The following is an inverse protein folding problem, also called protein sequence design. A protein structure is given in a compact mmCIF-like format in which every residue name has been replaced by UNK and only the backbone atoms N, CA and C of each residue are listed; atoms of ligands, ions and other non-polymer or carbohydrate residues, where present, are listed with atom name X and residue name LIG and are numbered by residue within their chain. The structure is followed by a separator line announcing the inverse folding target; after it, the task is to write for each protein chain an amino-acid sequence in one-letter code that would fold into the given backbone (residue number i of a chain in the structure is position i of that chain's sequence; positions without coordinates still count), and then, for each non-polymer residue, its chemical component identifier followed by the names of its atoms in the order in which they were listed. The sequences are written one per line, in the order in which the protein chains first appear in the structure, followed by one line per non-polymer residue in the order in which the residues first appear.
data_IF_122903856279
#
_entry.id   IF_122903856279
#
_cell.length_a   1.000
_cell.length_b   1.000
_cell.length_c   1.000
_cell.angle_alpha   90.00
_cell.angle_beta   90.00
_cell.angle_gamma   90.00
#
_symmetry.space_group_name_H-M   'P 1'
#
loop_
_entity.id
_entity.type
_entity.pdbx_description
1 polymer ?
#
# COMPACT_ATOMS: atom_id res chain seq x y z
N UNK A 1 -19.58 -3.18 1.62
CA UNK A 1 -18.19 -2.60 0.79
C UNK A 1 -17.14 -2.48 1.61
N UNK A 2 -16.10 -2.59 1.08
CA UNK A 2 -14.77 -2.32 2.00
C UNK A 2 -14.35 -0.90 2.13
N UNK A 3 -14.33 -0.28 3.28
CA UNK A 3 -13.67 1.12 3.14
C UNK A 3 -12.55 1.23 3.03
N UNK A 4 -11.66 2.05 2.65
CA UNK A 4 -10.69 2.44 2.29
C UNK A 4 -9.98 3.53 3.31
N UNK A 5 -9.34 4.02 4.19
CA UNK A 5 -8.95 5.37 4.46
C UNK A 5 -7.29 5.24 4.84
N UNK A 6 -6.98 6.74 5.29
CA UNK A 6 -5.50 6.79 5.33
C UNK A 6 -5.14 7.07 6.44
N UNK A 7 -3.88 8.05 7.02
CA UNK A 7 -3.70 8.29 8.01
C UNK A 7 -2.60 9.50 7.57
N UNK A 8 -2.24 10.57 8.31
CA UNK A 8 -1.46 11.26 7.37
C UNK A 8 -0.08 11.14 7.24
N UNK A 9 0.84 10.07 7.78
CA UNK A 9 1.61 9.69 7.60
C UNK A 9 1.60 8.72 6.30
N UNK A 10 0.50 8.35 5.49
CA UNK A 10 0.11 7.56 4.43
C UNK A 10 0.42 8.90 3.63
N UNK A 11 -0.26 9.92 3.55
CA UNK A 11 -0.60 11.13 2.87
C UNK A 11 0.09 12.02 2.61
N UNK A 12 1.18 11.83 3.74
CA UNK A 12 2.45 12.64 3.35
C UNK A 12 3.59 12.16 2.61
N UNK A 13 3.67 10.52 2.81
CA UNK A 13 4.81 9.58 1.86
C UNK A 13 3.86 9.98 0.55
N UNK A 14 2.68 9.56 0.18
CA UNK A 14 2.05 9.54 -0.79
C UNK A 14 2.30 10.99 -1.81
N UNK A 15 2.22 12.22 -1.06
CA UNK A 15 2.43 13.46 -1.77
C UNK A 15 4.03 13.52 -2.21
N UNK A 16 4.73 12.93 -1.21
CA UNK A 16 6.06 12.84 -1.52
C UNK A 16 6.46 12.08 -3.14
N UNK A 17 6.00 11.25 -2.94
CA UNK A 17 6.27 9.80 -4.15
C UNK A 17 5.71 10.45 -5.56
N UNK A 18 4.38 11.24 -5.56
CA UNK A 18 4.00 12.14 -6.31
C UNK A 18 4.32 12.24 -6.99
N UNK A 19 5.62 13.85 -6.40
CA UNK A 19 6.26 14.53 -7.32
C UNK A 19 7.96 13.72 -7.27
N UNK A 20 7.94 12.46 -7.52
CA UNK A 20 8.90 11.66 -7.69
C UNK A 20 8.49 10.82 -9.25
N UNK A 21 7.49 10.31 -9.16
CA UNK A 21 6.69 9.47 -9.93
C UNK A 21 5.33 9.96 -10.71
N UNK A 22 5.50 9.99 -11.77
CA UNK A 22 4.26 10.81 -12.49
C UNK A 22 3.22 9.72 -12.48
N UNK A 23 3.43 8.31 -12.93
CA UNK A 23 2.30 7.13 -12.67
C UNK A 23 1.79 6.96 -10.98
N UNK A 24 2.62 7.63 -10.14
CA UNK A 24 1.67 6.89 -8.84
C UNK A 24 -0.03 7.34 -8.17
N UNK A 25 -0.29 8.21 -9.21
CA UNK A 25 -1.61 8.24 -8.84
C UNK A 25 -2.28 6.93 -9.23
N UNK A 26 -1.64 7.00 -10.69
CA UNK A 26 -3.00 5.54 -11.49
C UNK A 26 -2.28 4.38 -10.57
N UNK A 27 -1.06 4.32 -10.49
CA UNK A 27 -0.94 3.20 -9.55
C UNK A 27 -1.66 2.67 -8.00
N UNK A 28 -1.69 4.06 -7.31
CA UNK A 28 -2.50 3.88 -6.35
C UNK A 28 -4.11 3.50 -5.86
N UNK A 29 -4.55 3.88 -7.78
CA UNK A 29 -6.32 3.75 -8.09
C UNK A 29 -5.94 2.58 -8.70
N UNK A 30 -5.21 1.67 -8.46
CA UNK A 30 -5.28 0.02 -9.44
C UNK A 30 -4.68 -0.56 -7.98
N UNK A 31 -4.48 -0.21 -7.06
CA UNK A 31 -4.16 -0.73 -5.39
C UNK A 31 -5.37 -0.68 -4.50
N UNK A 32 -6.72 0.43 -4.82
CA UNK A 32 -7.72 0.17 -4.12
C UNK A 32 -8.61 -0.01 -4.96
N UNK A 33 -8.45 -0.70 -6.02
CA UNK A 33 -9.19 -1.60 -6.53
C UNK A 33 -8.59 -3.11 -6.01
N UNK A 34 -7.75 -3.69 -6.00
CA UNK A 34 -7.26 -4.71 -5.86
C UNK A 34 -8.02 -4.73 -4.02
N UNK A 35 -7.60 -3.89 -3.43
CA UNK A 35 -7.93 -3.91 -1.78
C UNK A 35 -9.37 -4.11 -1.78
N UNK A 36 -10.32 -3.37 -2.56
CA UNK A 36 -11.62 -3.74 -2.17
C UNK A 36 -12.25 -4.91 -2.82
N UNK A 37 -10.99 -5.81 -3.70
CA UNK A 37 -11.73 -7.22 -3.88
C UNK A 37 -11.19 -8.19 -3.30
N UNK A 38 -9.87 -8.05 -2.51
CA UNK A 38 -9.78 -8.74 -1.78
C UNK A 38 -8.51 -7.60 -0.82
N UNK A 39 -9.33 -7.19 0.59
CA UNK A 39 -8.75 -6.84 1.45
C UNK A 39 -7.75 -7.16 2.47
N UNK A 40 -7.39 -8.82 2.26
CA UNK A 40 -6.16 -9.39 3.27
C UNK A 40 -5.03 -9.61 1.77
N UNK A 41 -4.63 -8.91 0.88
CA UNK A 41 -3.60 -9.20 -0.28
C UNK A 41 -2.41 -8.68 0.64
N UNK A 42 -1.26 -9.04 0.33
CA UNK A 42 -0.33 -8.66 0.78
C UNK A 42 0.64 -10.27 1.72
N UNK A 43 1.50 -9.84 2.34
CA UNK A 43 2.54 -10.27 3.17
C UNK A 43 1.85 -10.04 4.81
N UNK A 44 1.09 -11.16 5.17
CA UNK A 44 0.81 -11.05 7.39
C UNK A 44 2.13 -10.46 8.11
N UNK A 45 2.24 -9.36 8.46
CA UNK A 45 3.25 -8.86 9.30
C UNK A 45 2.37 -9.31 11.26
N UNK A 46 1.25 -9.54 10.93
CA UNK A 46 1.18 -10.12 12.57
C UNK A 46 -0.07 -8.81 12.69
N UNK A 47 -0.53 -9.08 13.61
CA UNK A 47 -1.81 -8.17 14.70
C UNK A 47 -2.72 -6.97 13.45
N UNK A 48 -3.06 -8.37 12.42
CA UNK A 48 -4.12 -7.32 11.44
C UNK A 48 -3.52 -6.02 10.38
N UNK A 49 -1.86 -6.76 10.76
CA UNK A 49 -1.19 -5.26 9.75
C UNK A 49 -0.37 -5.88 8.61
N UNK A 50 -0.71 -5.69 7.45
CA UNK A 50 -0.07 -6.45 6.44
C UNK A 50 1.02 -5.40 5.29
N UNK A 51 1.76 -6.43 4.56
CA UNK A 51 2.89 -6.00 3.36
C UNK A 51 2.67 -5.77 2.36
N UNK A 52 2.16 -4.67 1.33
CA UNK A 52 1.76 -4.76 0.16
C UNK A 52 2.31 -4.58 -1.58
N UNK A 53 2.60 -5.04 -2.03
CA UNK A 53 3.31 -4.82 -2.67
C UNK A 53 2.52 -3.62 -4.29
N UNK A 54 3.00 -2.87 -4.55
CA UNK A 54 2.15 -1.85 -5.41
C UNK A 54 3.14 -1.62 -6.71
N UNK A 55 2.99 -2.23 -8.19
CA UNK A 55 4.06 -1.29 -9.03
C UNK A 55 3.58 0.32 -9.26
N UNK A 56 4.91 1.08 -9.58
CA UNK A 56 5.30 2.13 -9.92
C UNK A 56 5.21 2.11 -11.15
N UNK A 57 4.35 2.35 -12.46
CA UNK A 57 4.94 1.95 -13.63
C UNK A 57 5.58 2.79 -14.18
N UNK A 58 5.96 3.87 -14.03
CA UNK A 58 6.90 5.14 -14.31
C UNK A 58 8.47 4.36 -13.55
N UNK A 59 8.46 3.28 -13.21
CA UNK A 59 9.92 2.70 -13.01
C UNK A 59 10.46 1.53 -13.96
N UNK A 60 9.50 1.10 -14.37
CA UNK A 60 9.05 -0.09 -15.76
C UNK A 60 9.84 -1.07 -14.57
N UNK A 61 10.03 -1.41 -13.25
CA UNK A 61 10.65 -3.03 -12.50
C UNK A 61 9.58 -3.64 -11.72
N UNK A 62 7.93 -3.40 -12.05
CA UNK A 62 6.99 -4.23 -11.69
C UNK A 62 6.38 -3.92 -10.22
N UNK A 63 5.28 -4.89 -9.69
CA UNK A 63 5.41 -4.84 -8.17
C UNK A 63 6.65 -5.30 -7.55
N UNK A 64 7.35 -5.63 -7.62
CA UNK A 64 8.86 -6.07 -7.33
C UNK A 64 9.70 -4.90 -6.56
N UNK A 65 10.02 -4.65 -7.58
CA UNK A 65 10.85 -3.20 -8.06
C UNK A 65 9.77 -1.53 -7.78
N UNK A 66 8.65 -1.48 -6.84
CA UNK A 66 7.85 -0.38 -6.91
C UNK A 66 8.23 0.10 -5.63
N UNK A 67 6.70 -0.13 -5.42
CA UNK A 67 6.39 0.43 -3.22
C UNK A 67 6.03 -0.45 -2.55
N UNK A 68 6.18 -0.53 -1.43
CA UNK A 68 5.43 -1.21 -0.65
C UNK A 68 4.13 -0.28 0.63
N UNK A 69 3.12 -0.94 0.57
CA UNK A 69 1.97 -0.14 1.33
C UNK A 69 1.76 -1.26 2.39
N UNK A 70 2.03 -0.43 3.63
CA UNK A 70 1.56 -1.24 4.91
C UNK A 70 0.25 -0.73 5.43
N UNK A 71 -0.41 -1.49 5.62
CA UNK A 71 -2.34 -1.67 5.90
C UNK A 71 -2.18 -2.62 7.09
N UNK A 72 -3.40 -1.85 7.73
CA UNK A 72 -3.82 -2.18 8.90
C UNK A 72 -5.15 -2.82 8.33
N UNK A 73 -5.15 -4.09 8.90
CA UNK A 73 -6.62 -5.33 8.29
C UNK A 73 -7.93 -4.97 9.54
N UNK A 74 -7.51 -4.64 10.70
CA UNK A 74 -7.56 -5.38 11.69
C UNK A 74 -9.19 -4.97 11.91
N UNK A 75 -9.87 -4.04 11.05
CA UNK A 75 -10.95 -3.31 11.20
C UNK A 75 -11.87 -4.70 10.29
N UNK A 76 -11.30 -4.89 9.20
CA UNK A 76 -11.92 -6.54 8.36
C UNK A 76 -13.07 -7.17 8.99
N UNK A 77 -14.55 -7.19 8.86
CA UNK A 77 -14.97 -8.36 9.44
C UNK A 77 -15.37 -9.44 8.36
N UNK A 78 -15.25 -9.12 7.34
CA UNK A 78 -15.92 -9.86 5.92
C UNK A 78 -15.23 -9.37 4.53
N UNK A 79 -14.95 -10.43 4.00
CA UNK A 79 -14.34 -9.96 2.50
C UNK A 79 -14.96 -8.84 1.97
N UNK A 80 -16.12 -8.50 2.25
CA UNK A 80 -17.12 -7.97 1.45
C UNK A 80 -17.39 -6.49 2.58
N UNK A 81 -17.17 -6.70 4.15
CA UNK A 81 -17.37 -5.51 4.94
C UNK A 81 -16.01 -5.27 5.76
N UNK A 82 -16.09 -3.47 6.08
CA UNK A 82 -14.90 -3.54 7.27
C UNK A 82 -14.14 -2.51 6.47
N UNK A 83 -13.06 -2.11 6.88
CA UNK A 83 -11.94 -1.07 6.43
C UNK A 83 -10.72 -1.28 6.53
N UNK A 84 -10.14 -0.94 5.46
CA UNK A 84 -8.32 -1.02 5.60
C UNK A 84 -7.93 0.20 5.45
N UNK A 85 -6.74 0.65 6.63
CA UNK A 85 -6.46 1.81 6.62
C UNK A 85 -5.21 1.48 6.14
N UNK A 86 -4.77 2.42 5.40
CA UNK A 86 -3.56 2.49 4.52
C UNK A 86 -2.38 3.81 5.51
N UNK A 87 -1.31 3.04 6.17
CA UNK A 87 -0.27 3.60 7.48
C UNK A 87 0.72 3.91 6.82
N UNK A 88 1.21 3.65 5.82
CA UNK A 88 2.57 4.01 5.05
C UNK A 88 2.59 3.97 3.45
N UNK A 89 3.30 4.37 3.04
CA UNK A 89 4.29 3.85 1.22
C UNK A 89 5.52 4.25 1.65
N UNK A 90 6.14 3.26 1.20
CA UNK A 90 7.41 4.13 0.31
C UNK A 90 7.92 3.22 -0.20
N UNK A 91 9.17 4.30 -1.31
CA UNK A 91 9.77 3.18 -2.62
C UNK A 91 11.09 1.93 -2.02
N UNK A 92 10.68 1.02 -2.64
CA UNK A 92 11.28 -0.02 -1.94
C UNK A 92 12.87 0.19 -2.56
N UNK A 93 13.46 0.97 -3.06
CA UNK A 93 14.94 1.53 -3.45
C UNK A 93 15.40 2.21 -2.13
N UNK A 94 14.46 2.63 -1.75
CA UNK A 94 14.78 3.66 -0.30
C UNK A 94 15.03 2.79 0.95
N UNK A 95 14.19 1.66 0.99
CA UNK A 95 14.69 1.01 2.11
C UNK A 95 15.08 -0.86 1.73
N UNK A 96 15.17 -0.79 0.26
CA UNK A 96 15.58 -2.04 0.23
C UNK A 96 17.38 -2.62 0.98
N UNK A 97 17.83 -1.94 1.89
CA UNK A 97 18.71 -1.86 2.90
C UNK A 97 18.74 -1.75 4.46
N UNK A 98 17.60 -1.53 4.43
CA UNK A 98 17.13 -1.45 6.20
C UNK A 98 16.56 -2.94 6.41
N UNK A 99 17.21 -2.58 7.24
CA UNK A 99 17.10 -4.82 8.22
C UNK A 99 15.63 -4.26 8.45
N UNK A 100 15.53 -5.57 8.10
CA UNK A 100 13.84 -6.26 8.80
C UNK A 100 13.72 -6.34 10.10
N UNK A 101 14.72 -5.95 11.19
CA UNK A 101 14.89 -6.44 12.70
C UNK A 101 13.83 -5.20 13.22
#
# INVERSE_FOLDING_TARGET
MIEIHTIVTFDKEMKRLSKKYHSIIKDYAALIEDLKKNPHIGVDLGNGIRKVRMAIASKGKGKSGGARVITDTSAIISVEEGRVTLLTIYDKSDRENISDN
#
